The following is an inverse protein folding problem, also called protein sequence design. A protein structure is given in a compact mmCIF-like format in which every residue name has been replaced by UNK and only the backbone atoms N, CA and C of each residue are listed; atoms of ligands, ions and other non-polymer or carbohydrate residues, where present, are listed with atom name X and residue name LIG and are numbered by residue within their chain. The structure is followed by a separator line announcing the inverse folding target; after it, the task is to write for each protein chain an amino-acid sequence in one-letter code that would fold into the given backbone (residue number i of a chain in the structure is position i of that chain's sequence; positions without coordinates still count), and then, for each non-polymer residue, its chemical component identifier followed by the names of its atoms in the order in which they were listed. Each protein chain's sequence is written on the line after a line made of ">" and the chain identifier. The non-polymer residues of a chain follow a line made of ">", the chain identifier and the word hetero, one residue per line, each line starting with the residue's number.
data_IF_707636116540
#
_entry.id   IF_707636116540
#
_cell.length_a   1.000
_cell.length_b   1.000
_cell.length_c   1.000
_cell.angle_alpha   90.00
_cell.angle_beta   90.00
_cell.angle_gamma   90.00
#
_symmetry.space_group_name_H-M   'P 1'
#
loop_
_entity.id
_entity.type
_entity.pdbx_description
1 polymer ?
#
# COMPACT_ATOMS: atom_id res chain seq x y z
N UNK A 1 9.39 9.43 -5.41
CA UNK A 1 8.40 9.99 -4.47
C UNK A 1 8.84 9.17 -3.09
N UNK A 2 8.85 7.98 -3.33
CA UNK A 2 9.34 7.43 -1.59
C UNK A 2 10.49 7.51 -1.38
N UNK A 3 11.59 7.65 -2.73
CA UNK A 3 12.84 7.52 -2.32
C UNK A 3 13.03 9.00 -2.18
N UNK A 4 12.23 9.80 -2.53
CA UNK A 4 12.47 11.55 -2.23
C UNK A 4 11.57 12.11 -1.03
N UNK A 5 10.61 11.25 -0.33
CA UNK A 5 9.30 11.46 0.77
C UNK A 5 9.11 10.62 2.14
N UNK A 6 9.73 9.30 1.49
CA UNK A 6 9.60 8.24 2.52
C UNK A 6 8.02 7.38 2.12
N UNK A 7 7.73 6.08 3.28
CA UNK A 7 6.59 5.71 3.15
C UNK A 7 5.22 6.54 3.85
N UNK A 8 4.74 6.58 3.57
CA UNK A 8 3.37 7.28 3.91
C UNK A 8 2.87 6.44 5.56
N UNK A 9 2.72 7.33 6.22
CA UNK A 9 1.98 7.22 7.80
C UNK A 9 0.75 6.27 7.80
N UNK A 10 -0.32 6.24 6.79
CA UNK A 10 -1.20 5.60 7.08
C UNK A 10 -1.99 5.73 5.45
N UNK A 11 -2.91 5.20 4.87
CA UNK A 11 -3.50 4.92 3.64
C UNK A 11 -4.78 4.96 4.37
N UNK A 12 -6.08 5.27 3.47
CA UNK A 12 -7.35 5.30 3.79
C UNK A 12 -7.36 4.19 2.15
N UNK A 13 -8.14 3.33 2.61
CA UNK A 13 -8.42 2.51 1.38
C UNK A 13 -9.96 1.96 1.37
N UNK A 14 -10.59 1.75 0.08
CA UNK A 14 -12.57 1.54 0.26
C UNK A 14 -12.06 -0.24 0.61
N UNK A 15 -13.28 -1.02 1.32
CA UNK A 15 -13.65 -2.34 1.84
C UNK A 15 -13.39 -3.43 0.58
N UNK A 16 -12.43 -2.89 -0.42
CA UNK A 16 -11.70 -4.37 -1.51
C UNK A 16 -11.51 -5.33 -0.70
N UNK A 17 -11.94 -6.22 -0.86
CA UNK A 17 -11.05 -7.88 -0.16
C UNK A 17 -9.58 -7.95 -0.71
N UNK A 18 -9.45 -7.22 -1.66
CA UNK A 18 -7.66 -7.23 -1.96
C UNK A 18 -7.03 -6.52 -0.79
N UNK A 19 -7.64 -5.42 -0.34
CA UNK A 19 -7.15 -4.60 0.60
C UNK A 19 -7.31 -5.06 1.95
N UNK A 20 -8.31 -5.95 2.52
CA UNK A 20 -8.63 -6.75 3.40
C UNK A 20 -7.75 -7.90 4.24
N UNK A 21 -7.13 -8.60 3.05
CA UNK A 21 -6.40 -9.23 3.24
C UNK A 21 -5.21 -9.77 4.24
N UNK A 22 -5.31 -10.93 4.59
CA UNK A 22 -4.04 -10.92 5.84
C UNK A 22 -2.66 -10.80 5.24
N UNK A 23 -2.38 -10.70 3.62
CA UNK A 23 -1.01 -9.88 2.98
C UNK A 23 -1.07 -9.09 3.43
N UNK A 24 -1.90 -8.31 2.97
CA UNK A 24 -1.89 -6.68 2.69
C UNK A 24 -2.14 -6.36 4.08
N UNK A 25 -2.69 -6.75 5.13
CA UNK A 25 -2.41 -6.38 6.42
C UNK A 25 -0.97 -6.69 7.05
N UNK A 26 -0.34 -7.59 6.93
CA UNK A 26 1.14 -7.67 7.35
C UNK A 26 2.23 -7.41 6.74
N UNK A 27 1.71 -6.99 5.36
CA UNK A 27 2.61 -5.55 4.74
C UNK A 27 2.54 -4.19 5.17
N UNK A 28 1.61 -3.98 5.66
CA UNK A 28 1.39 -2.70 6.07
C UNK A 28 1.77 -2.48 7.34
N UNK A 29 1.55 -4.11 8.53
CA UNK A 29 2.25 -3.69 9.64
C UNK A 29 3.94 -3.74 9.84
N UNK A 30 4.87 -4.43 8.61
CA UNK A 30 6.18 -4.35 8.23
C UNK A 30 6.69 -3.21 7.93
N UNK A 31 5.91 -2.70 6.78
CA UNK A 31 6.13 -1.38 6.39
C UNK A 31 5.63 0.11 7.84
N UNK A 32 5.32 -0.52 8.55
CA UNK A 32 4.77 0.49 9.88
C UNK A 32 4.12 1.32 9.54
N UNK A 33 2.72 1.08 8.83
CA UNK A 33 1.86 1.65 8.41
C UNK A 33 0.85 1.60 8.73
N UNK A 34 -0.11 2.35 8.64
CA UNK A 34 -1.52 2.27 9.45
C UNK A 34 -2.79 2.07 8.24
N UNK A 35 -3.47 1.12 7.75
CA UNK A 35 -4.41 1.26 6.92
C UNK A 35 -5.76 1.63 7.59
N UNK A 36 -6.77 1.91 6.64
CA UNK A 36 -7.73 2.88 7.53
C UNK A 36 -8.55 2.90 6.57
N UNK A 37 -9.87 2.01 6.92
CA UNK A 37 -10.79 1.23 6.01
C UNK A 37 -11.78 2.59 5.78
N UNK A 38 -12.54 2.90 4.19
CA UNK A 38 -13.53 4.13 4.36
C UNK A 38 -14.65 3.03 4.41
N UNK A 39 -15.45 4.28 4.59
CA UNK A 39 -17.23 3.16 5.24
C UNK A 39 -18.36 3.54 3.77
N UNK A 40 -17.58 4.26 3.13
CA UNK A 40 -18.67 4.64 1.69
C UNK A 40 -17.69 4.55 0.45
N UNK A 41 -17.66 3.86 -0.52
CA UNK A 41 -17.33 3.41 -2.12
C UNK A 41 -16.97 5.22 -2.44
N UNK A 42 -15.92 5.68 -2.24
CA UNK A 42 -15.35 7.31 -2.20
C UNK A 42 -14.07 7.61 -3.51
N UNK A 43 -14.90 7.39 -4.86
CA UNK A 43 -14.11 7.28 -6.26
C UNK A 43 -13.44 8.62 -5.88
N UNK A 44 -13.70 9.54 -5.20
CA UNK A 44 -12.85 10.58 -5.29
C UNK A 44 -11.57 10.69 -4.19
N UNK A 45 -11.80 9.72 -3.34
CA UNK A 45 -9.94 9.12 -2.54
C UNK A 45 -9.66 7.96 -3.02
N UNK A 46 -10.58 7.37 -3.84
CA UNK A 46 -9.59 6.22 -4.86
C UNK A 46 -8.21 6.95 -5.32
N UNK A 47 -8.14 7.64 -5.92
CA UNK A 47 -6.84 8.08 -6.14
C UNK A 47 -5.18 8.14 -5.69
N UNK A 48 -5.87 8.28 -4.19
CA UNK A 48 -4.52 8.26 -2.98
C UNK A 48 -4.27 6.57 -2.78
N UNK A 49 -5.15 6.12 -2.33
CA UNK A 49 -5.40 4.75 -2.04
C UNK A 49 -4.52 3.97 -3.42
N UNK A 50 -5.05 4.32 -4.57
CA UNK A 50 -4.62 3.27 -5.56
C UNK A 50 -3.23 4.11 -5.50
N UNK A 51 -2.70 4.95 -6.05
CA UNK A 51 -1.79 5.16 -6.06
C UNK A 51 -1.00 4.74 -4.77
N UNK A 52 -1.16 4.78 -3.44
CA UNK A 52 -0.05 4.27 -3.04
C UNK A 52 0.21 2.88 -3.02
N UNK A 53 -1.11 1.83 -3.37
CA UNK A 53 -1.18 0.41 -3.35
C UNK A 53 -0.35 0.37 -4.66
N UNK A 54 -0.08 0.63 -5.96
CA UNK A 54 0.76 1.20 -7.19
C UNK A 54 1.94 0.91 -6.54
N UNK A 55 2.01 2.30 -5.61
CA UNK A 55 3.85 2.41 -4.91
C UNK A 55 3.81 1.18 -4.09
N UNK A 56 2.77 0.04 -3.25
CA UNK A 56 3.35 -0.63 -2.64
C UNK A 56 3.79 -1.99 -3.29
N UNK A 57 3.15 -2.05 -4.61
CA UNK A 57 3.30 -3.33 -5.88
C UNK A 57 5.24 -2.88 -6.50
N UNK A 58 5.15 -1.38 -6.33
CA UNK A 58 6.41 -1.45 -7.15
C UNK A 58 7.80 -1.10 -6.05
N UNK A 59 7.27 -1.35 -4.86
CA UNK A 59 8.67 -1.68 -3.53
C UNK A 59 8.63 -3.53 -3.82
N UNK A 60 7.53 -4.13 -3.68
CA UNK A 60 8.11 -5.18 -3.78
C UNK A 60 8.26 -5.96 -4.54
N UNK A 61 8.03 -5.29 -6.25
CA UNK A 61 8.85 -5.63 -7.39
C UNK A 61 10.39 -5.70 -7.18
N UNK A 62 10.40 -4.32 -6.74
CA UNK A 62 11.95 -4.06 -6.19
C UNK A 62 12.37 -5.02 -5.81
N UNK A 63 12.21 -5.06 -4.17
CA UNK A 63 12.70 -5.99 -3.60
C UNK A 63 12.89 -7.38 -4.06
N UNK A 64 11.96 -7.90 -4.40
CA UNK A 64 11.99 -9.35 -5.09
C UNK A 64 13.54 -9.31 -6.40
N UNK A 65 13.01 -8.20 -7.42
CA UNK A 65 13.93 -7.87 -7.99
C UNK A 65 15.75 -7.96 -7.51
N UNK A 66 15.97 -7.39 -6.49
CA UNK A 66 17.03 -7.47 -5.46
C UNK A 66 17.20 -8.36 -4.90
N UNK A 67 16.64 -9.44 -4.64
CA UNK A 67 16.81 -10.39 -4.35
C UNK A 67 17.25 -11.69 -4.77
N UNK A 68 16.67 -11.89 -5.99
CA UNK A 68 16.90 -12.87 -6.95
C UNK A 68 17.98 -12.05 -8.03
N UNK A 69 18.76 -11.10 -7.73
CA UNK A 69 19.94 -10.40 -8.36
C UNK A 69 20.92 -10.88 -7.35
N UNK A 70 20.98 -10.97 -5.95
CA UNK A 70 22.25 -12.08 -5.83
C UNK A 70 22.27 -13.76 -5.49
#
# INVERSE_FOLDING_TARGET
>A
IIRLHGVPSSIISDRDPRFTSRFWQSLHQVLGMKLRLSSTYHPQKNGQSERTIQFLEDLLRACVLDHLGS
#
